data_IF_331011640293
#
_entry.id   IF_331011640293
#
_cell.length_a   1.000
_cell.length_b   1.000
_cell.length_c   1.000
_cell.angle_alpha   90.00
_cell.angle_beta   90.00
_cell.angle_gamma   90.00
#
_symmetry.space_group_name_H-M   'P 1'
#
loop_
_entity.id
_entity.type
_entity.pdbx_description
1 polymer ?
#
# COMPACT_ATOMS: atom_id res chain seq x y z
N UNK A 1 -32.88 22.31 -60.63
CA UNK A 1 -31.54 22.34 -59.31
C UNK A 1 -31.65 23.14 -58.71
N UNK A 2 -31.42 21.82 -57.13
CA UNK A 2 -31.51 22.14 -56.46
C UNK A 2 -30.23 21.66 -55.39
N UNK A 3 -29.24 22.31 -54.79
CA UNK A 3 -28.06 22.59 -54.08
C UNK A 3 -28.30 21.60 -52.94
N UNK A 4 -28.29 20.41 -52.16
CA UNK A 4 -28.06 19.66 -51.16
C UNK A 4 -27.09 20.50 -50.47
N UNK A 5 -26.46 21.20 -49.84
CA UNK A 5 -25.77 21.50 -48.85
C UNK A 5 -25.36 20.11 -47.73
N UNK A 6 -24.66 19.68 -48.20
CA UNK A 6 -23.97 18.54 -46.62
C UNK A 6 -23.23 19.26 -45.52
N UNK A 7 -23.98 19.46 -44.39
CA UNK A 7 -23.21 20.04 -42.95
C UNK A 7 -22.53 18.59 -42.64
N UNK A 8 -21.46 18.92 -42.91
CA UNK A 8 -20.27 17.87 -42.23
C UNK A 8 -20.46 18.38 -40.24
N UNK A 9 -20.69 18.02 -39.81
CA UNK A 9 -20.92 18.14 -38.06
C UNK A 9 -19.05 17.60 -37.81
N UNK A 10 -18.36 18.32 -37.31
CA UNK A 10 -17.47 17.93 -36.65
C UNK A 10 -17.75 17.44 -35.27
N UNK A 11 -17.96 16.86 -34.66
CA UNK A 11 -18.03 16.34 -33.10
C UNK A 11 -16.42 15.95 -32.57
N UNK A 12 -16.16 17.69 -32.52
CA UNK A 12 -15.13 17.62 -31.20
C UNK A 12 -15.82 16.94 -30.04
N UNK A 13 -15.51 15.30 -29.69
CA UNK A 13 -15.58 14.84 -28.66
C UNK A 13 -14.24 15.45 -28.17
N UNK A 14 -15.02 15.86 -26.96
CA UNK A 14 -14.65 16.44 -25.56
C UNK A 14 -14.20 15.34 -24.79
N UNK A 15 -13.05 14.76 -24.83
CA UNK A 15 -12.64 13.30 -24.38
C UNK A 15 -12.12 14.27 -23.02
N UNK A 16 -13.24 14.57 -22.29
CA UNK A 16 -12.63 14.71 -20.95
C UNK A 16 -11.52 13.55 -20.38
N UNK A 17 -10.59 13.50 -20.00
CA UNK A 17 -9.34 12.77 -19.90
C UNK A 17 -9.42 12.41 -18.28
N UNK A 18 -10.70 11.20 -18.84
CA UNK A 18 -10.40 10.36 -17.52
C UNK A 18 -9.07 9.89 -16.85
N UNK A 19 -9.07 10.60 -16.22
CA UNK A 19 -7.85 10.51 -14.94
C UNK A 19 -7.45 9.74 -15.19
N UNK A 20 -5.95 9.68 -15.79
CA UNK A 20 -5.25 8.30 -15.86
C UNK A 20 -4.35 8.29 -15.01
N UNK A 21 -3.60 6.86 -14.49
CA UNK A 21 -2.26 6.96 -13.55
C UNK A 21 -1.88 7.67 -13.93
N UNK A 22 -0.67 8.22 -13.19
CA UNK A 22 0.09 9.10 -13.29
C UNK A 22 1.33 8.53 -14.17
N UNK A 23 1.75 9.10 -15.21
CA UNK A 23 2.34 8.72 -16.59
C UNK A 23 4.01 7.79 -15.43
N UNK A 24 4.37 7.97 -14.66
CA UNK A 24 5.49 6.98 -14.00
C UNK A 24 4.55 5.16 -13.45
N UNK A 25 3.47 5.61 -12.98
CA UNK A 25 2.53 4.08 -12.67
C UNK A 25 1.67 3.83 -13.71
N UNK A 26 1.61 4.69 -14.97
CA UNK A 26 1.18 3.77 -15.98
C UNK A 26 2.21 3.11 -17.01
N UNK A 27 3.39 3.42 -16.81
CA UNK A 27 4.86 3.02 -17.59
C UNK A 27 4.81 1.57 -16.95
N UNK A 28 4.69 1.44 -15.07
CA UNK A 28 4.60 -0.07 -14.76
C UNK A 28 3.68 -0.86 -14.61
N UNK A 29 2.03 -0.01 -14.99
CA UNK A 29 1.21 -1.14 -15.19
C UNK A 29 1.20 -1.67 -16.50
N UNK A 30 1.59 -0.96 -17.87
CA UNK A 30 1.54 -1.57 -19.07
C UNK A 30 2.53 -2.62 -19.36
N UNK A 31 3.77 -2.35 -18.25
CA UNK A 31 5.06 -3.58 -18.43
C UNK A 31 5.05 -4.52 -18.00
N UNK A 32 3.87 -5.08 -17.20
CA UNK A 32 3.15 -5.97 -16.73
C UNK A 32 2.05 -6.83 -16.86
N UNK A 33 2.28 -8.23 -16.71
CA UNK A 33 1.17 -9.20 -17.37
C UNK A 33 0.55 -9.60 -15.75
N UNK A 34 -0.52 -10.33 -15.66
CA UNK A 34 -0.87 -10.19 -14.50
C UNK A 34 -0.20 -11.52 -13.79
N UNK A 35 -0.30 -12.14 -12.71
CA UNK A 35 0.93 -12.81 -12.14
C UNK A 35 1.99 -13.40 -12.50
N UNK A 36 2.58 -11.97 -12.89
CA UNK A 36 4.41 -12.08 -13.13
C UNK A 36 4.88 -11.45 -12.08
N UNK A 37 6.02 -11.86 -11.59
CA UNK A 37 6.83 -11.00 -10.33
C UNK A 37 7.31 -9.95 -11.27
N UNK A 38 7.00 -9.00 -9.80
CA UNK A 38 7.88 -7.85 -10.19
C UNK A 38 8.61 -7.05 -9.90
N UNK A 39 10.00 -6.44 -10.68
CA UNK A 39 10.98 -5.79 -10.18
C UNK A 39 10.95 -4.81 -8.78
N UNK A 40 11.71 -4.56 -8.37
CA UNK A 40 11.33 -4.25 -6.71
C UNK A 40 11.83 -2.89 -7.04
N UNK A 41 12.38 -2.31 -8.26
CA UNK A 41 12.46 -0.66 -8.30
C UNK A 41 11.23 -0.16 -9.35
N UNK A 42 10.46 -0.95 -9.81
CA UNK A 42 8.85 -0.81 -10.16
C UNK A 42 8.17 -0.72 -9.00
N UNK A 43 8.42 -1.90 -8.04
CA UNK A 43 7.41 -1.91 -7.09
C UNK A 43 7.45 -0.26 -6.19
N UNK A 44 9.06 -0.04 -6.35
CA UNK A 44 9.46 1.26 -5.46
C UNK A 44 8.95 2.51 -6.08
N UNK A 45 8.41 2.40 -7.13
CA UNK A 45 7.68 3.29 -8.62
C UNK A 45 6.46 3.44 -7.55
N UNK A 46 5.74 2.18 -7.65
CA UNK A 46 4.07 2.38 -6.73
C UNK A 46 4.33 2.35 -5.51
N UNK A 47 5.34 2.49 -4.60
CA UNK A 47 5.42 3.03 -3.73
C UNK A 47 5.44 4.30 -3.32
N UNK A 48 6.02 4.67 -4.00
CA UNK A 48 6.33 6.61 -4.30
C UNK A 48 5.02 7.40 -4.78
N UNK A 49 3.82 6.87 -5.68
CA UNK A 49 3.08 7.48 -5.80
C UNK A 49 1.35 7.31 -5.17
N UNK A 50 1.70 5.77 -4.48
CA UNK A 50 0.59 5.26 -3.84
C UNK A 50 0.16 6.10 -2.94
N UNK A 51 -1.03 6.89 -2.81
CA UNK A 51 -1.80 7.41 -1.34
C UNK A 51 -1.42 6.06 0.16
N UNK A 52 -1.95 4.84 0.22
CA UNK A 52 -2.00 4.46 0.80
C UNK A 52 -2.17 2.60 0.15
N UNK A 53 -1.40 1.64 1.11
CA UNK A 53 -1.65 0.45 0.74
C UNK A 53 -2.58 -0.48 1.48
N UNK A 54 -3.51 -1.03 1.60
CA UNK A 54 -4.73 -1.88 1.92
C UNK A 54 -4.54 -3.48 1.82
N UNK A 55 -3.94 -4.00 2.83
CA UNK A 55 -3.60 -5.36 2.80
C UNK A 55 -4.85 -6.39 3.33
N UNK A 56 -5.09 -7.63 1.85
CA UNK A 56 -6.50 -8.26 2.68
C UNK A 56 -7.72 -6.86 2.48
N UNK A 57 -7.84 -6.33 1.49
CA UNK A 57 -8.89 -5.08 1.39
C UNK A 57 -10.48 -5.97 1.43
N UNK A 58 -11.60 -5.91 2.20
CA UNK A 58 -12.48 -5.97 1.83
C UNK A 58 -13.60 -4.79 2.49
N UNK A 59 -14.88 -4.36 1.35
CA UNK A 59 -15.40 -3.95 1.61
C UNK A 59 -15.10 -2.19 1.83
N UNK A 60 -13.79 -1.53 1.79
CA UNK A 60 -13.32 -0.46 2.46
C UNK A 60 -12.60 -0.18 3.49
N UNK A 61 -12.72 -1.68 4.06
CA UNK A 61 -11.62 -2.16 5.37
C UNK A 61 -10.07 -2.72 4.58
N UNK A 62 -9.47 -2.16 5.91
CA UNK A 62 -7.99 -3.13 5.55
C UNK A 62 -7.75 -3.85 6.75
N UNK A 63 -7.03 -5.18 6.81
CA UNK A 63 -6.02 -5.78 7.63
C UNK A 63 -5.38 -4.83 8.39
N UNK A 64 -4.33 -4.11 7.51
CA UNK A 64 -3.63 -3.26 7.78
C UNK A 64 -3.38 -2.68 6.63
N UNK A 65 -2.42 -1.28 6.91
CA UNK A 65 -2.20 -0.54 5.88
C UNK A 65 -1.17 0.11 6.34
N UNK A 66 -0.40 0.25 5.08
CA UNK A 66 0.87 0.85 4.65
C UNK A 66 1.01 2.22 3.94
N UNK A 67 1.48 3.21 4.38
CA UNK A 67 1.95 4.79 3.92
C UNK A 67 3.34 4.82 4.19
N UNK A 68 3.88 5.42 2.54
CA UNK A 68 5.46 4.98 2.07
C UNK A 68 5.59 6.60 2.22
N UNK A 69 6.86 6.09 3.23
CA UNK A 69 7.33 7.96 3.78
C UNK A 69 8.20 8.49 3.09
N UNK A 70 8.73 7.23 2.41
CA UNK A 70 10.44 7.94 2.11
C UNK A 70 10.56 6.17 1.31
N UNK A 71 11.15 6.53 0.05
CA UNK A 71 11.31 5.67 -0.83
C UNK A 71 12.49 5.85 -1.80
N UNK A 72 13.97 5.70 -1.56
CA UNK A 72 14.77 5.50 -2.24
C UNK A 72 15.70 4.21 -3.14
N UNK A 73 16.65 4.24 -3.67
CA UNK A 73 16.72 2.94 -4.76
C UNK A 73 17.34 1.79 -3.92
N UNK A 74 17.78 2.00 -2.60
CA UNK A 74 18.33 0.77 -1.88
C UNK A 74 16.94 0.39 -0.86
N UNK A 75 15.92 1.30 -0.27
CA UNK A 75 14.97 0.96 0.80
C UNK A 75 14.05 1.96 0.92
N UNK A 76 13.08 1.71 1.64
CA UNK A 76 12.27 2.52 1.80
C UNK A 76 11.18 2.35 3.61
N UNK A 77 11.29 3.57 4.32
CA UNK A 77 10.49 3.57 5.12
C UNK A 77 9.03 3.91 4.87
N UNK A 78 7.82 3.14 5.99
CA UNK A 78 6.66 3.34 6.06
C UNK A 78 5.80 3.00 7.08
N UNK A 79 4.89 3.75 7.12
CA UNK A 79 3.98 3.64 8.65
C UNK A 79 3.41 2.82 8.07
N UNK A 80 3.11 1.84 8.93
CA UNK A 80 2.51 0.64 9.31
C UNK A 80 1.16 0.92 10.19
N UNK A 81 -0.01 0.56 9.77
CA UNK A 81 -1.14 1.10 10.78
C UNK A 81 -2.39 -0.24 10.60
N UNK A 82 -2.68 -0.55 12.07
CA UNK A 82 -3.88 -1.89 12.26
C UNK A 82 -4.68 -1.61 13.41
N UNK A 83 -5.38 -2.17 13.61
CA UNK A 83 -6.24 -2.82 15.03
C UNK A 83 -5.23 -3.21 15.76
N UNK A 84 -4.93 -2.93 16.91
CA UNK A 84 -4.41 -3.72 18.05
C UNK A 84 -5.15 -4.16 18.94
N UNK A 85 -6.34 -3.72 18.93
CA UNK A 85 -7.59 -4.77 19.97
C UNK A 85 -9.20 -4.13 19.43
N UNK A 86 -10.39 -4.44 20.14
CA UNK A 86 -11.26 -3.85 19.60
C UNK A 86 -11.55 -2.45 19.74
N UNK A 87 -10.73 -1.80 20.50
CA UNK A 87 -10.63 -0.65 21.29
C UNK A 87 -9.82 0.49 21.01
N UNK A 88 -8.64 0.14 20.00
CA UNK A 88 -7.33 0.64 19.72
C UNK A 88 -7.18 0.40 18.43
N UNK A 89 -6.50 1.65 17.34
CA UNK A 89 -5.78 1.75 16.58
C UNK A 89 -4.57 1.44 17.06
N UNK A 90 -3.07 1.00 16.13
CA UNK A 90 -2.04 1.67 16.39
C UNK A 90 -1.30 2.10 14.67
N UNK A 91 -0.73 2.66 15.23
CA UNK A 91 0.43 3.18 13.89
C UNK A 91 1.99 3.44 14.28
N UNK A 92 2.97 2.89 13.66
CA UNK A 92 4.17 3.14 13.72
C UNK A 92 5.13 3.03 12.76
N UNK A 93 5.91 3.50 12.54
CA UNK A 93 7.35 3.39 11.61
C UNK A 93 8.27 2.48 11.32
N UNK A 94 8.16 1.59 10.56
CA UNK A 94 9.32 0.26 9.90
C UNK A 94 9.95 0.88 8.78
N UNK A 95 10.77 -0.03 8.43
CA UNK A 95 11.73 0.31 7.45
C UNK A 95 12.22 -1.37 6.50
N UNK A 96 12.84 -1.59 5.81
CA UNK A 96 13.04 -2.40 4.49
C UNK A 96 13.63 -2.25 3.97
N UNK A 97 14.99 -2.95 3.32
CA UNK A 97 15.50 -2.85 2.34
C UNK A 97 15.63 -3.37 1.02
N UNK A 98 15.99 -2.96 0.01
CA UNK A 98 15.99 -3.34 -1.58
C UNK A 98 16.52 -4.13 -1.64
N UNK A 99 16.73 -5.45 -1.63
CA UNK A 99 17.34 -6.62 -2.12
C UNK A 99 17.10 -7.24 -3.91
N UNK A 100 18.70 -7.65 -3.65
CA UNK A 100 18.73 -8.57 -5.45
C UNK A 100 17.86 -8.47 -6.68
N UNK A 101 17.33 -6.83 -6.58
CA UNK A 101 16.44 -6.30 -7.51
C UNK A 101 14.84 -6.80 -7.44
N UNK A 102 14.55 -7.72 -6.22
CA UNK A 102 13.54 -8.38 -6.13
C UNK A 102 12.84 -8.03 -4.81
N UNK A 103 13.44 -8.10 -4.05
CA UNK A 103 12.94 -8.08 -2.75
C UNK A 103 12.80 -6.48 -2.12
N UNK A 104 11.64 -6.25 -0.94
CA UNK A 104 12.18 -5.78 0.11
C UNK A 104 12.20 -6.70 1.25
N UNK A 105 13.22 -6.48 2.13
CA UNK A 105 13.45 -6.64 3.47
C UNK A 105 13.38 -5.98 4.72
N UNK A 106 12.63 -6.48 5.41
CA UNK A 106 12.57 -5.83 6.90
C UNK A 106 14.00 -5.86 7.25
N UNK A 107 14.31 -4.56 8.58
CA UNK A 107 15.49 -4.37 8.85
C UNK A 107 15.82 -4.73 10.52
N UNK A 108 14.83 -4.73 10.94
CA UNK A 108 14.66 -5.37 12.59
C UNK A 108 14.68 -3.77 13.21
N UNK A 109 14.16 -2.93 12.90
CA UNK A 109 13.95 -1.57 13.36
C UNK A 109 13.03 -2.02 15.25
N UNK A 110 13.83 -1.47 16.03
CA UNK A 110 12.65 -0.99 17.05
C UNK A 110 11.59 -0.10 16.61
N UNK A 111 10.66 -0.93 16.38
CA UNK A 111 9.29 0.06 16.14
C UNK A 111 8.48 0.58 17.05
N UNK A 112 8.80 -0.26 18.10
CA UNK A 112 7.38 0.04 19.44
C UNK A 112 8.09 1.96 20.11
N UNK A 113 9.22 2.59 19.79
CA UNK A 113 9.27 3.71 20.43
C UNK A 113 8.43 4.86 19.26
N UNK A 114 8.26 4.23 17.88
CA UNK A 114 7.38 5.12 16.94
C UNK A 114 5.42 4.77 16.99
N UNK A 115 5.72 3.59 17.59
CA UNK A 115 3.83 3.79 17.59
C UNK A 115 2.99 5.11 18.55
N UNK A 116 2.42 5.20 17.76
CA UNK A 116 1.13 5.98 18.18
C UNK A 116 -0.03 5.02 17.67
N UNK A 117 -0.99 5.63 18.74
CA UNK A 117 -2.73 5.20 18.83
C UNK A 117 -3.34 6.21 18.89
N UNK A 118 -4.71 5.99 18.51
CA UNK A 118 -6.19 6.28 19.05
C UNK A 118 -7.36 5.27 19.07
N UNK A 119 -8.21 6.11 19.73
CA UNK A 119 -9.44 4.84 20.47
C UNK A 119 -10.25 4.75 18.80
N UNK A 120 -10.65 4.04 18.93
CA UNK A 120 -11.55 3.27 17.65
C UNK A 120 -13.19 4.28 17.87
N UNK A 121 -13.12 3.82 18.94
CA UNK A 121 -14.39 4.43 19.49
C UNK A 121 -14.72 6.28 18.78
N UNK A 122 -13.57 7.03 19.01
CA UNK A 122 -14.23 8.24 18.85
C UNK A 122 -12.66 8.82 17.91
N UNK A 123 -11.82 8.13 17.28
CA UNK A 123 -10.70 8.73 16.88
C UNK A 123 -9.64 9.67 17.96
N UNK A 124 -10.31 9.66 19.12
CA UNK A 124 -9.06 10.29 19.99
C UNK A 124 -7.74 9.89 20.21
N UNK A 125 -6.86 10.65 20.06
CA UNK A 125 -5.34 10.75 20.25
C UNK A 125 -4.74 9.48 21.83
N UNK A 126 -4.67 8.80 22.20
CA UNK A 126 -3.68 8.06 23.09
C UNK A 126 -1.94 8.38 23.56
N UNK A 127 -2.55 9.32 24.71
CA UNK A 127 -0.81 9.79 24.80
C UNK A 127 -0.37 9.44 26.30
N UNK A 128 0.57 9.97 27.24
CA UNK A 128 1.29 10.21 27.96
C UNK A 128 1.28 8.67 28.85
N UNK A 129 0.86 8.51 29.70
CA UNK A 129 1.24 7.04 30.31
C UNK A 129 0.45 6.17 30.38
N UNK A 130 -0.71 6.23 29.30
CA UNK A 130 -1.45 5.14 28.42
C UNK A 130 -0.75 5.01 27.52
N UNK A 131 -0.51 5.23 26.96
CA UNK A 131 0.67 4.80 25.33
C UNK A 131 1.81 4.60 26.02
N UNK A 132 2.49 5.01 27.02
CA UNK A 132 3.23 4.26 27.70
C UNK A 132 3.50 2.79 27.99
N UNK A 133 1.95 2.66 28.84
CA UNK A 133 1.66 1.15 28.98
C UNK A 133 1.48 0.47 27.77
N UNK A 134 0.80 1.18 27.06
CA UNK A 134 0.26 0.16 24.98
C UNK A 134 1.84 -0.22 24.28
N UNK A 135 2.56 0.57 25.14
CA UNK A 135 4.39 0.55 24.06
C UNK A 135 4.93 -0.87 25.30
N UNK A 136 4.83 -0.77 26.13
CA UNK A 136 5.10 -1.98 26.96
C UNK A 136 4.28 -2.92 27.50
N UNK A 137 3.05 -2.71 27.06
CA UNK A 137 2.29 -4.47 26.16
C UNK A 137 2.88 -4.85 24.78
N UNK A 138 2.81 -3.83 24.19
CA UNK A 138 3.81 -4.21 22.53
C UNK A 138 4.69 -5.23 22.28
N UNK A 139 6.15 -4.91 23.53
CA UNK A 139 7.28 -4.88 23.71
C UNK A 139 7.39 -6.58 24.04
N UNK A 140 6.23 -6.71 25.37
CA UNK A 140 6.60 -7.54 26.12
C UNK A 140 6.33 -9.17 24.90
N UNK A 141 5.52 -9.38 23.89
CA UNK A 141 5.60 -10.76 23.42
C UNK A 141 6.76 -10.81 22.01
N UNK A 142 7.82 -10.10 22.07
CA UNK A 142 8.75 -9.95 20.84
C UNK A 142 9.68 -11.20 21.09
N UNK A 143 9.79 -12.62 20.43
CA UNK A 143 10.55 -13.28 20.14
C UNK A 143 11.64 -12.62 19.23
N UNK A 144 13.19 -13.20 19.39
CA UNK A 144 14.54 -13.35 18.44
C UNK A 144 13.58 -12.94 17.11
N UNK A 145 13.81 -11.47 16.62
CA UNK A 145 13.44 -11.20 15.12
C UNK A 145 13.87 -12.22 13.91
N UNK A 146 13.03 -12.75 13.25
CA UNK A 146 13.25 -13.20 11.68
C UNK A 146 12.97 -12.38 10.83
N UNK A 147 13.82 -11.75 10.34
CA UNK A 147 13.45 -10.87 9.48
C UNK A 147 12.75 -11.62 8.24
N UNK A 148 11.91 -10.51 7.89
CA UNK A 148 11.17 -11.07 6.62
C UNK A 148 11.92 -10.32 5.17
N UNK A 149 11.35 -11.04 4.07
CA UNK A 149 11.55 -10.54 2.61
C UNK A 149 10.06 -10.67 2.09
N UNK A 150 10.05 -9.61 1.25
CA UNK A 150 8.82 -10.03 0.21
C UNK A 150 8.82 -9.66 -1.14
N UNK A 151 8.52 -10.02 -1.75
CA UNK A 151 8.50 -9.59 -3.38
C UNK A 151 6.95 -9.62 -3.92
N UNK A 152 6.76 -9.19 -4.98
CA UNK A 152 5.15 -8.88 -5.49
C UNK A 152 5.09 -9.68 -7.18
N UNK A 153 4.06 -9.91 -7.07
CA UNK A 153 3.35 -10.38 -7.99
C UNK A 153 2.52 -9.29 -8.72
N UNK A 154 2.33 -8.96 -9.52
CA UNK A 154 1.21 -8.19 -10.51
C UNK A 154 -0.29 -8.97 -10.51
N UNK A 155 -1.02 -8.27 -10.13
CA UNK A 155 -2.32 -9.01 -9.74
C UNK A 155 -3.33 -7.90 -11.02
N UNK A 156 -3.21 -6.82 -11.59
CA UNK A 156 -4.15 -5.62 -12.21
C UNK A 156 -3.97 -4.68 -11.67
N UNK A 157 -4.84 -3.87 -12.62
CA UNK A 157 -5.51 -2.15 -12.19
C UNK A 157 -6.73 -2.38 -12.64
N UNK A 158 -7.28 -0.85 -11.71
CA UNK A 158 -8.69 -0.46 -12.00
C UNK A 158 -8.52 0.84 -12.73
N UNK A 159 -8.58 1.03 -13.36
CA UNK A 159 -8.29 2.97 -14.17
C UNK A 159 -9.26 3.70 -13.53
N UNK A 160 -10.37 3.23 -13.37
CA UNK A 160 -11.42 4.19 -13.25
C UNK A 160 -11.31 3.92 -11.31
N UNK A 161 -11.07 3.26 -10.74
CA UNK A 161 -10.84 3.34 -9.16
C UNK A 161 -9.60 3.67 -8.71
N UNK A 162 -8.35 3.57 -9.50
CA UNK A 162 -6.99 4.32 -9.66
C UNK A 162 -6.40 3.56 -8.72
N UNK A 163 -6.82 2.07 -8.75
CA UNK A 163 -5.93 1.31 -7.88
C UNK A 163 -5.22 0.06 -8.60
N UNK A 164 -4.09 -0.67 -8.20
CA UNK A 164 -3.15 -1.83 -8.44
C UNK A 164 -3.15 -2.80 -7.34
N UNK A 165 -4.12 -3.92 -8.00
CA UNK A 165 -4.02 -5.12 -7.05
C UNK A 165 -2.58 -5.87 -6.99
N UNK A 166 -1.36 -6.10 -5.71
CA UNK A 166 -0.46 -7.03 -5.63
C UNK A 166 -0.80 -8.14 -5.54
N UNK A 167 0.10 -9.11 -5.31
CA UNK A 167 0.07 -10.25 -4.48
C UNK A 167 1.88 -10.67 -3.81
N UNK A 168 1.43 -9.80 -2.35
CA UNK A 168 2.75 -9.61 -1.67
C UNK A 168 3.37 -11.14 -1.72
N UNK A 169 4.28 -11.56 -1.45
CA UNK A 169 4.84 -13.31 -1.09
C UNK A 169 5.76 -13.27 -0.30
N UNK A 170 5.57 -13.71 0.66
CA UNK A 170 6.72 -13.30 2.19
C UNK A 170 7.53 -14.81 1.97
N UNK A 171 9.19 -14.40 2.33
CA UNK A 171 10.24 -15.02 2.37
C UNK A 171 10.44 -14.62 4.36
N UNK A 172 10.51 -15.64 4.89
CA UNK A 172 11.28 -16.27 5.81
C UNK A 172 12.76 -17.26 5.89
N UNK A 173 13.79 -16.73 6.12
CA UNK A 173 15.03 -17.00 5.50
C UNK A 173 15.61 -17.66 4.57
N UNK A 174 14.86 -16.82 3.24
CA UNK A 174 14.66 -17.11 1.76
C UNK A 174 14.12 -18.05 1.54
N UNK A 175 13.36 -18.79 2.34
CA UNK A 175 12.16 -19.72 2.22
C UNK A 175 10.81 -19.01 2.01
N UNK A 176 10.43 -19.31 0.64
CA UNK A 176 8.86 -18.91 0.58
C UNK A 176 7.44 -19.66 1.24
N UNK A 177 7.08 -18.59 1.89
CA UNK A 177 5.82 -19.27 3.06
C UNK A 177 4.65 -18.87 2.14
N UNK A 178 4.16 -19.92 1.24
CA UNK A 178 2.86 -19.56 0.90
C UNK A 178 2.05 -19.31 1.25
N UNK A 179 1.45 -20.18 2.36
CA UNK A 179 0.17 -19.47 3.71
C UNK A 179 0.19 -18.39 3.70
N UNK A 180 1.43 -17.32 3.79
CA UNK A 180 1.47 -15.87 4.24
C UNK A 180 1.18 -14.75 2.95
N UNK A 181 1.39 -15.49 2.25
CA UNK A 181 0.93 -14.65 1.11
C UNK A 181 -0.32 -14.05 0.68
N UNK A 182 -0.09 -12.44 0.38
CA UNK A 182 -0.90 -11.46 1.23
C UNK A 182 -1.17 -10.79 -0.28
N UNK A 183 -2.90 -10.74 -0.60
CA UNK A 183 -3.04 -9.61 -1.00
C UNK A 183 -3.06 -7.81 -1.31
N UNK A 184 -2.60 -7.20 -1.60
CA UNK A 184 -2.36 -6.08 -1.20
C UNK A 184 -2.93 -4.77 -2.34
N UNK A 185 -4.32 -3.99 -2.20
CA UNK A 185 -4.49 -3.50 -3.09
C UNK A 185 -4.12 -1.74 -2.44
N UNK A 186 -3.21 -0.91 -3.69
CA UNK A 186 -2.45 0.44 -3.65
C UNK A 186 -3.64 1.27 -4.41
N UNK A 187 -3.55 2.38 -3.72
CA UNK A 187 -5.18 3.45 -3.78
C UNK A 187 -4.02 4.46 -4.04
N UNK A 188 -4.08 4.98 -5.45
CA UNK A 188 -3.51 6.05 -5.69
C UNK A 188 -4.56 7.63 -5.86
N UNK A 189 -5.76 7.55 -5.94
CA UNK A 189 -6.63 8.70 -5.27
C UNK A 189 -6.47 9.23 -3.81
N UNK A 190 -6.45 10.09 -3.46
CA UNK A 190 -6.47 10.94 -2.24
C UNK A 190 -7.62 10.43 -0.91
N UNK A 191 -8.48 10.60 -2.24
CA UNK A 191 -9.88 10.60 -1.57
C UNK A 191 -10.63 9.18 -0.73
N UNK A 192 -9.94 8.13 -2.22
CA UNK A 192 -10.84 6.62 -2.42
C UNK A 192 -9.44 6.33 -0.50
N UNK A 193 -7.88 6.81 -0.81
CA UNK A 193 -7.29 6.46 0.12
C UNK A 193 -7.84 6.96 1.49
N UNK A 194 -8.19 7.90 1.31
CA UNK A 194 -8.34 8.71 2.91
C UNK A 194 -10.07 8.26 3.84
N UNK A 195 -10.88 7.45 2.41
CA UNK A 195 -11.95 6.80 3.49
C UNK A 195 -11.96 5.33 3.65
N UNK A 196 -10.57 4.49 3.64
CA UNK A 196 -10.28 3.61 4.17
C UNK A 196 -10.04 3.46 5.12
N UNK A 197 -10.49 2.40 6.19
CA UNK A 197 -10.84 2.36 7.64
C UNK A 197 -9.78 0.74 8.11
N UNK A 198 -9.51 0.32 8.94
CA UNK A 198 -8.31 -0.70 9.74
C UNK A 198 -9.95 -1.18 10.15
N UNK A 199 -9.83 -2.84 9.95
CA UNK A 199 -10.62 -3.47 10.76
C UNK A 199 -9.35 -4.52 11.74
N UNK A 200 -10.60 -4.90 12.93
CA UNK A 200 -10.28 -6.11 13.64
C UNK A 200 -10.22 -7.63 13.18
#
# INVERSE_FOLDING_TARGET
MKLLLAMTTTLLTLVTPALAFEAPVQGVIEGYKASKPMRIADVGTLMRHSERWCYLEDAGSCAWWDVYLEVSDTGASFEIGNAWDEAVDIAFVDRGDFRDGRFICETGADWVPSVRATRRADGSMIGGRELAALKAEIAGPQSAEVLNCFDYLYMGSDDPEKTVTLLQRQYVDDVHQAGRDTLVTLHFDPESAAALTSRW
#
